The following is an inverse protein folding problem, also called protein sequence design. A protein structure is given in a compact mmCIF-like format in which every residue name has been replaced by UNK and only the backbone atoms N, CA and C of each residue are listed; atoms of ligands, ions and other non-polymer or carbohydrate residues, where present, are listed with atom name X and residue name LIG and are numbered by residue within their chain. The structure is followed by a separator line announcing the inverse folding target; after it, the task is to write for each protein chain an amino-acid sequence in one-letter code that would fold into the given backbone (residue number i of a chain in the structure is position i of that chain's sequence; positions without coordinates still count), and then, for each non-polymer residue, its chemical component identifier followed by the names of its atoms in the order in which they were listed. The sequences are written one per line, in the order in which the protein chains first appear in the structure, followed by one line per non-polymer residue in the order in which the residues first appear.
data_IF_817693490703
#
_entry.id   IF_817693490703
#
_cell.length_a   1.000
_cell.length_b   1.000
_cell.length_c   1.000
_cell.angle_alpha   90.00
_cell.angle_beta   90.00
_cell.angle_gamma   90.00
#
_symmetry.space_group_name_H-M   'P 1'
#
loop_
_entity.id
_entity.type
_entity.pdbx_description
1 polymer ?
#
# COMPACT_ATOMS: atom_id res chain seq x y z
N UNK A 1 8.58 -28.53 7.37
CA UNK A 1 8.03 -27.03 6.96
C UNK A 1 9.47 -26.27 7.07
N UNK A 2 10.01 -25.71 5.79
CA UNK A 2 11.01 -24.69 6.19
C UNK A 2 9.81 -23.36 6.15
N UNK A 3 10.25 -22.44 7.26
CA UNK A 3 10.11 -21.54 7.91
C UNK A 3 10.76 -20.64 6.74
N UNK A 4 9.70 -19.54 5.90
CA UNK A 4 10.22 -18.71 5.00
C UNK A 4 11.43 -18.17 5.62
N UNK A 5 12.49 -17.83 4.48
CA UNK A 5 13.68 -16.67 5.54
C UNK A 5 13.37 -15.47 5.34
N UNK A 6 13.59 -14.85 6.82
CA UNK A 6 13.16 -13.37 6.98
C UNK A 6 13.43 -12.80 5.63
N UNK A 7 13.95 -12.59 4.66
CA UNK A 7 14.29 -12.46 3.60
C UNK A 7 12.79 -12.18 2.48
N UNK A 8 12.43 -13.48 2.15
CA UNK A 8 11.22 -14.12 1.60
C UNK A 8 10.07 -13.30 2.19
N UNK A 9 10.07 -12.79 3.81
CA UNK A 9 8.51 -12.44 3.97
C UNK A 9 8.93 -10.94 3.92
N UNK A 10 10.19 -10.23 3.80
CA UNK A 10 10.52 -8.62 3.54
C UNK A 10 9.99 -8.68 2.22
N UNK A 11 10.54 -9.34 1.33
CA UNK A 11 9.99 -9.35 0.06
C UNK A 11 8.56 -9.56 -0.20
N UNK A 12 7.88 -10.22 0.34
CA UNK A 12 6.59 -10.73 0.33
C UNK A 12 5.81 -9.35 1.07
N UNK A 13 6.40 -8.64 1.89
CA UNK A 13 5.54 -7.57 2.52
C UNK A 13 5.60 -6.09 1.72
N UNK A 14 7.07 -6.14 0.78
CA UNK A 14 7.14 -5.04 -0.12
C UNK A 14 6.25 -5.54 -1.65
N UNK A 15 6.62 -6.56 -1.96
CA UNK A 15 4.92 -7.05 -2.92
C UNK A 15 3.82 -6.81 -2.69
N UNK A 16 3.34 -6.66 -1.09
CA UNK A 16 1.89 -6.59 -0.87
C UNK A 16 1.76 -4.95 -1.11
N UNK A 17 2.74 -4.10 -0.38
CA UNK A 17 2.56 -2.62 -0.09
C UNK A 17 2.37 -2.20 -1.71
N UNK A 18 3.32 -2.49 -2.71
CA UNK A 18 3.46 -2.47 -4.06
C UNK A 18 1.92 -2.71 -4.59
N UNK A 19 1.40 -3.91 -4.76
CA UNK A 19 0.05 -4.46 -5.44
C UNK A 19 -1.01 -3.03 -4.38
N UNK A 20 -0.81 -3.14 -2.92
CA UNK A 20 -2.21 -1.85 -2.59
C UNK A 20 -1.74 -0.73 -3.42
N UNK A 21 -0.70 -0.16 -3.50
CA UNK A 21 -0.67 1.08 -4.18
C UNK A 21 -1.14 0.73 -5.66
N UNK A 22 -0.79 -0.08 -6.34
CA UNK A 22 -1.25 -0.21 -7.61
C UNK A 22 -2.93 -0.38 -8.04
N UNK A 23 -3.70 -0.77 -7.01
CA UNK A 23 -4.86 -1.18 -6.93
C UNK A 23 -5.52 0.68 -6.85
N UNK A 24 -5.13 1.30 -5.76
CA UNK A 24 -5.21 2.42 -5.21
C UNK A 24 -5.07 3.62 -6.63
N UNK A 25 -3.67 3.33 -7.93
CA UNK A 25 -3.44 3.93 -8.88
C UNK A 25 -5.12 3.38 -10.12
N UNK A 26 -4.79 1.95 -10.28
CA UNK A 26 -6.15 1.93 -11.09
C UNK A 26 -7.62 2.37 -10.77
N UNK A 27 -7.98 2.18 -9.57
CA UNK A 27 -9.06 3.10 -8.78
C UNK A 27 -9.34 4.30 -9.59
N UNK A 28 -8.17 5.13 -9.01
CA UNK A 28 -8.33 6.45 -9.03
C UNK A 28 -8.14 6.87 -10.49
N UNK A 29 -7.41 6.24 -11.57
CA UNK A 29 -7.97 5.88 -12.88
C UNK A 29 -9.37 6.03 -13.27
N UNK A 30 -9.92 4.88 -13.31
CA UNK A 30 -11.15 4.05 -13.20
C UNK A 30 -12.36 5.27 -12.79
N UNK A 31 -12.10 6.02 -11.81
CA UNK A 31 -12.62 7.09 -11.52
C UNK A 31 -13.15 8.15 -11.93
N UNK A 32 -11.42 8.38 -12.29
CA UNK A 32 -11.60 9.96 -13.08
C UNK A 32 -11.92 9.63 -14.34
N UNK A 33 -11.98 8.43 -15.02
CA UNK A 33 -12.84 8.31 -16.30
C UNK A 33 -14.51 8.10 -16.63
N UNK A 34 -14.79 7.83 -15.24
CA UNK A 34 -16.63 7.85 -14.79
C UNK A 34 -16.89 9.28 -15.13
N UNK A 35 -18.08 9.49 -15.66
CA UNK A 35 -18.12 11.02 -15.82
C UNK A 35 -18.90 11.10 -14.47
N UNK A 36 -19.49 10.25 -13.91
CA UNK A 36 -20.60 10.61 -12.67
C UNK A 36 -19.85 10.60 -11.39
N UNK A 37 -18.53 10.00 -11.55
CA UNK A 37 -17.32 10.28 -10.47
C UNK A 37 -16.84 11.29 -10.98
N UNK A 38 -16.75 12.38 -11.92
CA UNK A 38 -16.23 13.35 -12.16
C UNK A 38 -17.02 15.26 -11.48
N UNK A 39 -18.01 14.48 -10.80
CA UNK A 39 -19.43 15.63 -10.26
C UNK A 39 -18.75 15.58 -9.05
N UNK A 40 -19.31 17.19 -8.77
CA UNK A 40 -18.72 17.18 -7.25
C UNK A 40 -19.87 16.96 -6.09
N UNK A 41 -20.47 15.79 -6.27
CA UNK A 41 -21.48 14.54 -5.80
C UNK A 41 -20.99 14.06 -4.37
N UNK A 42 -21.65 13.89 -3.38
CA UNK A 42 -21.13 13.10 -2.44
C UNK A 42 -20.59 12.06 -2.56
N UNK A 43 -21.22 10.89 -3.63
CA UNK A 43 -20.37 9.59 -3.69
C UNK A 43 -18.99 9.57 -4.40
N UNK A 44 -18.75 10.85 -5.49
CA UNK A 44 -18.25 10.90 -5.90
C UNK A 44 -16.68 11.27 -5.47
N UNK A 45 -16.86 12.29 -4.05
CA UNK A 45 -16.34 12.19 -2.94
C UNK A 45 -15.72 11.39 -1.87
N UNK A 46 -16.72 10.48 -2.06
CA UNK A 46 -16.59 9.25 -0.75
C UNK A 46 -15.49 8.36 -1.49
N UNK A 47 -15.87 8.11 -3.18
CA UNK A 47 -14.96 6.85 -3.82
C UNK A 47 -13.57 8.06 -3.40
N UNK A 48 -13.16 8.74 -3.84
CA UNK A 48 -11.80 9.94 -4.17
C UNK A 48 -11.62 9.46 -2.65
N UNK A 49 -12.30 9.99 -1.71
CA UNK A 49 -11.61 9.56 -0.03
C UNK A 49 -11.06 8.08 0.07
N UNK A 50 -11.79 7.38 -0.45
CA UNK A 50 -11.28 5.72 0.36
C UNK A 50 -10.00 5.49 -0.97
N UNK A 51 -9.91 5.85 -1.95
CA UNK A 51 -8.70 6.01 -2.66
C UNK A 51 -7.49 6.52 -1.78
N UNK A 52 -8.14 7.60 -1.51
CA UNK A 52 -6.69 8.30 -0.80
C UNK A 52 -6.55 7.76 0.53
N UNK A 53 -7.49 6.96 1.18
CA UNK A 53 -7.03 6.20 2.72
C UNK A 53 -6.62 5.36 2.18
N UNK A 54 -6.35 4.05 1.29
CA UNK A 54 -5.78 3.10 0.51
C UNK A 54 -4.33 3.93 0.35
N UNK A 55 -4.11 4.46 -0.33
CA UNK A 55 -2.59 5.38 -0.56
C UNK A 55 -2.00 5.12 0.25
N UNK A 56 -2.67 6.36 1.64
CA UNK A 56 -1.80 6.57 2.81
C UNK A 56 -1.50 5.57 3.28
N UNK A 57 -2.71 4.94 3.39
CA UNK A 57 -2.36 2.99 4.52
C UNK A 57 -1.27 2.58 4.00
N UNK A 58 -1.23 2.32 2.63
CA UNK A 58 0.31 1.59 1.72
C UNK A 58 1.29 2.61 1.96
N UNK A 59 1.67 3.77 2.13
CA UNK A 59 2.46 4.90 2.48
C UNK A 59 2.82 4.40 4.32
N UNK A 60 2.16 4.32 4.79
CA UNK A 60 1.99 4.24 6.53
C UNK A 60 3.21 3.04 6.90
N UNK A 61 2.31 2.28 6.32
CA UNK A 61 2.87 0.45 5.93
C UNK A 61 4.18 0.45 5.32
N UNK A 62 4.65 1.13 4.25
CA UNK A 62 5.66 1.30 3.80
C UNK A 62 6.99 1.89 4.83
N UNK A 63 6.35 3.08 5.10
CA UNK A 63 7.12 3.70 6.44
C UNK A 63 7.15 3.11 7.66
N UNK A 64 6.86 2.17 8.04
CA UNK A 64 6.62 1.07 9.34
C UNK A 64 7.91 0.27 8.78
N UNK A 65 7.12 -0.46 8.07
CA UNK A 65 8.26 -1.53 7.10
C UNK A 65 9.58 -0.76 6.83
N UNK A 66 10.40 0.21 6.50
CA UNK A 66 11.07 0.56 6.52
C UNK A 66 12.15 0.69 7.66
N UNK A 67 10.87 1.51 9.08
CA UNK A 67 11.43 1.56 9.95
C UNK A 67 11.98 0.45 10.60
N UNK A 68 11.30 -0.60 10.77
CA UNK A 68 11.57 -1.81 10.84
C UNK A 68 12.69 -2.85 10.24
N UNK A 69 12.73 -2.36 8.95
CA UNK A 69 14.18 -2.95 8.25
C UNK A 69 15.17 -2.25 8.80
N UNK A 70 15.21 -0.62 8.92
CA UNK A 70 16.62 -0.94 9.53
C UNK A 70 16.81 -0.45 11.04
N UNK A 71 15.56 -0.48 11.62
CA UNK A 71 15.61 -1.02 13.30
C UNK A 71 17.03 -2.62 13.58
N UNK A 72 16.48 -3.26 12.53
CA UNK A 72 17.41 -4.85 12.57
C UNK A 72 18.78 -4.88 12.25
N UNK A 73 19.83 -3.70 12.82
CA UNK A 73 21.14 -3.78 13.10
C UNK A 73 21.14 -6.10 14.02
N UNK A 74 21.78 -6.76 13.34
CA UNK A 74 22.41 -7.84 14.61
C UNK A 74 21.46 -9.09 14.43
N UNK A 75 20.73 -9.31 13.70
CA UNK A 75 19.94 -10.78 13.91
C UNK A 75 20.82 -11.85 13.60
N UNK A 76 22.43 -11.58 12.64
CA UNK A 76 23.16 -12.45 12.42
C UNK A 76 24.21 -12.52 13.48
N UNK A 77 24.26 -11.81 14.30
CA UNK A 77 25.73 -12.16 14.93
C UNK A 77 25.17 -12.60 16.29
N UNK A 78 24.31 -13.08 16.26
CA UNK A 78 23.73 -14.33 17.74
C UNK A 78 24.21 -15.33 17.88
#
# INVERSE_FOLDING_TARGET
MNTPDWHDAHNATDMHIARMQGFAEILYEVATEYPALCKNEPLANGILALIRAIKEDARQLEELHSVEWKLKPNAASG
#
